data_IF_287260919310
#
_entry.id   IF_287260919310
#
_cell.length_a   1.000
_cell.length_b   1.000
_cell.length_c   1.000
_cell.angle_alpha   90.00
_cell.angle_beta   90.00
_cell.angle_gamma   90.00
#
_symmetry.space_group_name_H-M   'P 1'
#
loop_
_entity.id
_entity.type
_entity.pdbx_description
1 polymer ?
#
# COMPACT_ATOMS: atom_id res chain seq x y z
N UNK A 1 24.24 40.55 -5.01
CA UNK A 1 24.91 39.12 -4.92
C UNK A 1 23.87 38.50 -5.42
N UNK A 2 23.61 37.62 -6.79
CA UNK A 2 22.84 36.48 -7.00
C UNK A 2 22.78 35.33 -6.25
N UNK A 3 22.58 34.68 -5.01
CA UNK A 3 22.77 33.18 -5.32
C UNK A 3 22.67 32.33 -6.18
N UNK A 4 23.73 31.80 -6.12
CA UNK A 4 23.63 30.48 -6.82
C UNK A 4 23.27 29.94 -6.42
N UNK A 5 22.33 28.89 -6.85
CA UNK A 5 21.38 28.03 -6.29
C UNK A 5 22.13 26.73 -6.26
N UNK A 6 23.01 25.88 -5.24
CA UNK A 6 23.95 24.91 -5.61
C UNK A 6 23.54 23.95 -5.99
N UNK A 7 23.77 23.51 -7.03
CA UNK A 7 23.07 22.49 -7.97
C UNK A 7 22.93 20.93 -6.96
N UNK A 8 21.71 20.66 -6.32
CA UNK A 8 21.44 19.10 -5.54
C UNK A 8 22.03 18.30 -6.30
N UNK A 9 23.16 18.24 -5.14
CA UNK A 9 23.99 16.56 -5.86
C UNK A 9 22.81 15.43 -6.24
N UNK A 10 22.85 14.75 -7.21
CA UNK A 10 22.07 13.75 -7.72
C UNK A 10 22.10 12.58 -6.92
N UNK A 11 20.80 12.15 -5.94
CA UNK A 11 20.63 11.50 -5.26
C UNK A 11 21.07 9.80 -5.92
N UNK A 12 21.69 9.00 -4.99
CA UNK A 12 22.29 7.44 -5.53
C UNK A 12 20.80 6.91 -5.02
N UNK A 13 21.01 5.99 -6.22
CA UNK A 13 19.51 5.08 -6.52
C UNK A 13 20.82 3.46 -6.38
N UNK A 14 20.11 2.71 -5.37
CA UNK A 14 20.97 1.36 -5.64
C UNK A 14 19.07 0.35 -6.07
N UNK A 15 18.99 -0.79 -6.51
CA UNK A 15 18.37 -1.46 -7.30
C UNK A 15 18.78 -3.01 -6.74
N UNK A 16 18.18 -3.48 -5.59
CA UNK A 16 18.31 -5.21 -5.03
C UNK A 16 17.42 -5.69 -5.57
N UNK A 17 17.44 -7.18 -5.82
CA UNK A 17 16.80 -8.21 -6.41
C UNK A 17 16.89 -9.51 -5.86
N UNK A 18 16.09 -10.29 -5.80
CA UNK A 18 16.30 -11.85 -5.83
C UNK A 18 15.06 -12.47 -6.60
N UNK A 19 15.50 -13.64 -6.97
CA UNK A 19 15.04 -14.34 -8.22
C UNK A 19 15.37 -15.42 -8.80
N UNK A 20 14.01 -16.76 -8.92
CA UNK A 20 14.81 -18.05 -8.77
C UNK A 20 14.89 -18.40 -10.51
N UNK A 21 13.05 -17.81 -10.93
CA UNK A 21 13.64 -18.02 -12.93
C UNK A 21 14.13 -16.93 -13.75
N UNK A 22 14.71 -16.02 -13.29
CA UNK A 22 15.40 -14.87 -13.87
C UNK A 22 14.02 -13.17 -14.50
N UNK A 23 12.76 -13.75 -13.86
CA UNK A 23 11.36 -12.79 -14.07
C UNK A 23 11.54 -11.85 -13.69
N UNK A 24 12.14 -11.73 -11.88
CA UNK A 24 12.31 -10.38 -11.42
C UNK A 24 13.37 -9.69 -11.48
N UNK A 25 14.47 -9.93 -11.93
CA UNK A 25 15.63 -9.74 -12.49
C UNK A 25 15.35 -9.18 -13.79
N UNK A 26 14.28 -9.85 -14.60
CA UNK A 26 14.03 -8.77 -15.97
C UNK A 26 13.61 -7.40 -15.57
N UNK A 27 12.28 -7.90 -14.41
CA UNK A 27 12.04 -6.72 -13.94
C UNK A 27 12.76 -5.68 -13.39
N UNK A 28 13.83 -6.19 -12.27
CA UNK A 28 14.92 -4.94 -12.16
C UNK A 28 15.61 -4.27 -13.47
N UNK A 29 16.42 -4.94 -13.82
CA UNK A 29 16.92 -4.69 -15.34
C UNK A 29 16.08 -3.74 -16.01
N UNK A 30 14.58 -3.84 -16.29
CA UNK A 30 13.81 -2.54 -16.84
C UNK A 30 13.33 -1.56 -16.33
N UNK A 31 13.41 -1.56 -14.50
CA UNK A 31 13.37 -0.65 -13.80
C UNK A 31 14.80 0.48 -13.94
N UNK A 32 15.93 -0.38 -13.78
CA UNK A 32 17.15 0.66 -14.00
C UNK A 32 17.33 0.91 -15.50
N UNK A 33 16.89 0.74 -16.57
CA UNK A 33 16.60 1.19 -17.82
C UNK A 33 15.46 2.58 -17.52
N UNK A 34 14.71 2.37 -16.83
CA UNK A 34 13.42 3.61 -16.70
C UNK A 34 14.51 4.83 -16.18
N UNK A 35 14.99 4.26 -14.47
CA UNK A 35 16.13 5.08 -14.40
C UNK A 35 16.68 6.04 -14.51
N UNK A 36 18.19 5.02 -15.81
CA UNK A 36 18.91 5.79 -16.13
C UNK A 36 18.34 6.92 -17.56
N UNK A 37 17.00 6.74 -18.13
CA UNK A 37 16.42 7.25 -19.04
C UNK A 37 15.71 8.65 -18.29
N UNK A 38 15.42 8.55 -16.94
CA UNK A 38 15.40 10.16 -16.10
C UNK A 38 16.61 10.62 -15.64
N UNK A 39 17.86 10.11 -15.86
CA UNK A 39 18.38 10.57 -15.47
C UNK A 39 19.23 10.56 -14.02
N UNK A 40 18.31 9.81 -13.70
CA UNK A 40 18.71 9.09 -12.31
C UNK A 40 20.32 8.29 -11.95
N UNK A 41 20.88 9.06 -11.17
CA UNK A 41 22.38 8.19 -10.84
C UNK A 41 21.98 6.89 -10.13
N UNK A 42 22.13 6.13 -11.26
CA UNK A 42 22.09 4.17 -10.58
C UNK A 42 23.37 3.64 -10.01
N UNK A 43 23.45 3.50 -9.19
CA UNK A 43 24.95 3.37 -8.34
C UNK A 43 25.11 1.82 -8.79
N UNK A 44 23.91 0.94 -8.50
CA UNK A 44 23.86 -0.60 -8.79
C UNK A 44 22.92 -1.23 -8.81
N UNK A 45 22.36 -2.46 -9.63
CA UNK A 45 21.28 -3.43 -9.61
C UNK A 45 22.21 -4.48 -9.41
N UNK A 46 21.98 -5.22 -7.92
CA UNK A 46 22.53 -6.26 -7.39
C UNK A 46 21.31 -7.51 -7.04
N UNK A 47 22.02 -8.34 -7.08
CA UNK A 47 21.28 -9.60 -6.25
C UNK A 47 21.64 -9.47 -5.31
N UNK A 48 20.41 -9.93 -3.83
CA UNK A 48 20.73 -10.37 -2.89
C UNK A 48 21.99 -11.02 -2.13
N UNK A 49 21.85 -12.15 -2.95
CA UNK A 49 23.25 -13.03 -2.74
C UNK A 49 24.22 -12.52 -2.99
N UNK A 50 24.39 -11.35 -3.59
CA UNK A 50 25.93 -10.87 -3.88
C UNK A 50 25.68 -9.15 -3.65
N UNK A 51 25.07 -8.96 -2.32
CA UNK A 51 25.15 -7.37 -1.50
C UNK A 51 24.73 -7.99 -0.01
N UNK A 52 25.17 -6.88 0.92
CA UNK A 52 25.70 -6.76 2.12
C UNK A 52 24.36 -5.92 2.15
N UNK A 53 23.40 -6.46 3.50
CA UNK A 53 22.25 -5.67 3.95
C UNK A 53 23.31 -3.79 4.13
N UNK A 54 24.31 -3.92 4.99
CA UNK A 54 24.75 -2.24 5.14
C UNK A 54 25.18 -1.56 4.14
N UNK A 55 25.05 -2.06 2.60
CA UNK A 55 25.29 -1.35 1.33
C UNK A 55 24.44 -0.47 1.31
N UNK A 56 23.24 -1.17 1.55
CA UNK A 56 22.20 0.12 1.53
C UNK A 56 22.15 0.96 2.04
N UNK A 57 22.71 1.25 2.98
CA UNK A 57 22.99 2.49 3.94
C UNK A 57 24.14 3.34 3.15
N UNK A 58 24.55 2.96 2.02
CA UNK A 58 25.28 4.04 1.10
C UNK A 58 24.33 5.08 -0.29
N UNK A 59 23.16 4.03 -0.11
CA UNK A 59 22.38 4.73 -1.32
C UNK A 59 21.13 5.81 -0.61
N UNK A 60 20.88 6.65 -1.02
CA UNK A 60 19.66 7.69 -1.27
C UNK A 60 18.68 6.96 -1.55
N UNK A 61 18.49 6.39 -2.31
CA UNK A 61 17.35 5.59 -2.73
C UNK A 61 17.39 4.43 -3.32
N UNK A 62 16.48 3.38 -2.35
CA UNK A 62 16.43 1.88 -2.53
C UNK A 62 15.09 1.20 -3.17
N UNK A 63 15.49 0.82 -4.43
CA UNK A 63 14.34 -0.30 -5.37
C UNK A 63 14.60 -1.54 -5.13
N UNK A 64 13.74 -2.08 -4.35
CA UNK A 64 13.90 -3.42 -3.68
C UNK A 64 12.61 -4.83 -4.44
N UNK A 65 13.41 -5.30 -4.48
CA UNK A 65 12.43 -6.36 -5.33
C UNK A 65 12.57 -8.15 -4.97
N UNK A 66 11.41 -9.00 -5.38
CA UNK A 66 11.80 -10.40 -5.15
C UNK A 66 10.34 -11.00 -5.96
N UNK A 67 10.53 -12.38 -6.16
CA UNK A 67 9.47 -13.21 -6.66
C UNK A 67 8.38 -13.34 -5.16
N UNK A 68 7.35 -13.68 -5.45
CA UNK A 68 5.90 -14.18 -4.36
C UNK A 68 6.23 -15.24 -4.49
N UNK A 69 6.55 -16.33 -3.56
CA UNK A 69 6.08 -17.48 -3.59
C UNK A 69 5.53 -18.37 -2.48
N UNK A 70 5.24 -19.55 -3.11
CA UNK A 70 4.09 -19.97 -1.86
C UNK A 70 2.70 -19.72 -1.87
N UNK A 71 2.18 -19.61 -0.51
CA UNK A 71 1.09 -18.71 -0.29
C UNK A 71 1.05 -17.35 0.11
N UNK A 72 2.51 -16.80 -0.74
CA UNK A 72 3.12 -15.33 -0.72
C UNK A 72 4.06 -14.91 0.33
N UNK A 73 4.77 -16.13 0.66
CA UNK A 73 5.86 -15.79 1.68
C UNK A 73 7.04 -15.17 0.26
N UNK A 74 8.35 -14.81 1.09
CA UNK A 74 9.55 -14.72 0.94
C UNK A 74 10.06 -15.99 -0.17
N UNK A 75 11.08 -15.35 -1.23
CA UNK A 75 11.79 -16.17 -1.63
C UNK A 75 12.67 -16.79 -0.69
N UNK A 76 13.21 -17.90 -0.75
CA UNK A 76 14.76 -18.77 -0.30
C UNK A 76 15.55 -17.80 0.05
N UNK A 77 15.94 -17.53 -1.18
CA UNK A 77 17.35 -16.62 -1.13
C UNK A 77 17.11 -15.17 -1.21
N UNK A 78 15.95 -14.62 -0.50
CA UNK A 78 15.42 -13.44 0.46
C UNK A 78 15.19 -13.44 1.79
N UNK A 79 14.98 -14.51 2.19
CA UNK A 79 14.69 -15.08 3.88
C UNK A 79 15.51 -14.62 4.68
N UNK A 80 16.95 -14.58 4.01
CA UNK A 80 18.55 -14.42 5.12
C UNK A 80 18.59 -13.05 5.10
N UNK A 81 18.54 -12.03 3.70
CA UNK A 81 18.56 -10.95 3.07
C UNK A 81 17.47 -10.01 4.47
N UNK A 82 16.21 -10.30 4.57
CA UNK A 82 15.32 -10.08 4.78
C UNK A 82 15.72 -10.19 6.86
N UNK A 83 15.84 -11.56 6.86
CA UNK A 83 16.84 -11.25 8.63
C UNK A 83 17.82 -10.73 9.00
N UNK A 84 18.46 -10.08 8.26
CA UNK A 84 19.31 -9.38 8.11
C UNK A 84 19.06 -8.08 8.31
N UNK A 85 17.96 -7.37 7.56
CA UNK A 85 17.48 -6.29 7.71
C UNK A 85 16.65 -6.17 8.90
N UNK A 86 16.32 -7.07 9.43
CA UNK A 86 15.50 -6.95 10.40
C UNK A 86 16.26 -6.85 11.89
N UNK A 87 17.30 -7.72 11.77
CA UNK A 87 18.97 -7.39 12.41
C UNK A 87 19.78 -6.25 12.82
N UNK A 88 19.82 -5.40 11.49
CA UNK A 88 21.24 -4.94 11.57
C UNK A 88 20.47 -3.70 11.26
N UNK A 89 19.43 -3.40 10.60
CA UNK A 89 18.76 -1.98 9.98
C UNK A 89 17.42 -1.46 10.71
N UNK A 90 16.81 -2.39 10.96
CA UNK A 90 15.38 -2.16 12.04
C UNK A 90 15.98 -1.69 13.29
N UNK A 91 16.74 -1.76 13.83
CA UNK A 91 17.03 -1.34 15.07
C UNK A 91 18.35 0.14 14.69
N UNK A 92 17.15 1.06 15.74
CA UNK A 92 17.56 2.57 15.38
C UNK A 92 17.33 3.03 13.69
N UNK A 93 16.57 2.38 13.01
CA UNK A 93 15.83 3.09 11.74
C UNK A 93 17.60 3.50 10.92
N UNK A 94 18.15 2.35 10.67
CA UNK A 94 19.49 2.72 9.89
C UNK A 94 18.88 3.35 8.38
N UNK A 95 17.64 3.52 8.16
CA UNK A 95 17.69 3.76 6.45
C UNK A 95 16.40 5.46 6.86
N UNK A 96 16.83 6.00 7.94
CA UNK A 96 16.17 6.98 8.07
C UNK A 96 16.31 7.88 7.05
N UNK A 97 15.18 9.00 6.58
CA UNK A 97 15.94 9.95 5.81
C UNK A 97 16.41 9.25 4.06
N UNK A 98 16.17 7.76 3.67
CA UNK A 98 16.08 6.99 2.26
C UNK A 98 14.90 7.11 2.07
N UNK A 99 14.87 7.14 0.69
CA UNK A 99 13.66 6.86 -0.40
C UNK A 99 13.74 5.64 -0.88
N UNK A 100 12.36 4.57 -0.61
CA UNK A 100 12.10 3.62 -1.22
C UNK A 100 10.86 3.20 -1.98
N UNK A 101 11.12 1.90 -2.90
CA UNK A 101 9.91 1.36 -3.37
C UNK A 101 10.17 0.25 -3.46
N UNK A 102 8.93 -0.72 -3.48
CA UNK A 102 8.95 -2.13 -3.80
C UNK A 102 8.51 -2.66 -4.91
N UNK A 103 9.32 -3.53 -5.56
CA UNK A 103 8.45 -4.26 -6.75
C UNK A 103 8.45 -6.02 -6.33
N UNK A 104 7.58 -6.84 -7.27
CA UNK A 104 7.98 -8.29 -7.25
C UNK A 104 7.57 -9.05 -8.64
N UNK A 105 7.90 -9.74 -8.80
CA UNK A 105 7.47 -10.94 -9.82
C UNK A 105 5.86 -11.90 -9.13
N UNK A 106 4.82 -12.28 -9.76
CA UNK A 106 3.92 -12.75 -9.09
C UNK A 106 2.96 -13.43 -10.20
N UNK A 107 1.85 -14.54 -9.64
CA UNK A 107 1.62 -15.18 -10.57
C UNK A 107 0.45 -15.43 -10.24
N UNK A 108 -1.00 -15.13 -10.82
CA UNK A 108 -2.42 -14.83 -10.54
C UNK A 108 -3.04 -16.19 -10.49
N UNK A 109 -2.49 -17.27 -10.74
CA UNK A 109 -2.48 -18.80 -10.80
C UNK A 109 -2.92 -18.79 -9.09
N UNK A 110 -2.15 -18.17 -8.55
CA UNK A 110 -1.88 -18.02 -7.06
C UNK A 110 -2.82 -17.27 -6.10
N UNK A 111 -3.80 -17.87 -4.99
CA UNK A 111 -4.85 -17.10 -4.01
C UNK A 111 -3.85 -15.89 -3.49
N UNK A 112 -2.87 -15.86 -3.49
CA UNK A 112 -2.18 -14.31 -2.53
C UNK A 112 -1.50 -13.58 -3.84
N UNK A 113 -1.91 -13.02 -4.68
CA UNK A 113 -1.07 -11.86 -5.74
C UNK A 113 -0.19 -10.99 -5.29
N UNK A 114 1.49 -11.12 -5.35
CA UNK A 114 2.23 -9.90 -4.87
C UNK A 114 2.37 -9.96 -3.65
N UNK A 115 2.83 -10.46 -2.63
CA UNK A 115 2.62 -10.19 -1.34
C UNK A 115 4.18 -9.76 -1.00
N UNK A 116 5.07 -10.26 -1.89
CA UNK A 116 6.35 -9.74 -1.46
C UNK A 116 6.76 -8.17 -1.58
N UNK A 117 5.79 -7.44 -2.38
CA UNK A 117 6.09 -6.07 -2.55
C UNK A 117 5.69 -5.55 -0.87
N UNK A 118 4.59 -5.97 -0.89
CA UNK A 118 3.83 -5.61 0.76
C UNK A 118 5.13 -5.79 1.87
N UNK A 119 5.06 -7.25 1.75
CA UNK A 119 6.25 -7.38 2.94
C UNK A 119 7.59 -6.66 2.74
N UNK A 120 8.08 -6.26 1.40
CA UNK A 120 9.18 -5.44 1.54
C UNK A 120 9.44 -4.00 2.19
N UNK A 121 7.81 -3.98 1.86
CA UNK A 121 7.82 -2.28 2.42
C UNK A 121 7.40 -1.88 3.10
N UNK A 122 7.37 -2.84 4.50
CA UNK A 122 6.67 -3.14 5.83
C UNK A 122 8.22 -3.22 6.08
N UNK A 123 9.26 -4.15 5.74
CA UNK A 123 10.64 -4.65 6.30
C UNK A 123 11.39 -2.81 6.21
N UNK A 124 11.13 -2.46 4.87
CA UNK A 124 12.12 -0.97 4.70
C UNK A 124 11.31 0.59 5.46
N UNK A 125 10.11 0.30 5.60
CA UNK A 125 9.53 1.08 6.70
C UNK A 125 10.07 0.36 7.85
N UNK A 126 9.99 -0.24 8.79
CA UNK A 126 10.27 -0.65 9.46
C UNK A 126 12.21 -0.21 10.05
N UNK A 127 12.65 -0.19 8.92
CA UNK A 127 14.31 0.27 8.88
C UNK A 127 14.52 1.90 8.39
N UNK A 128 12.39 2.53 8.40
CA UNK A 128 12.99 4.45 8.38
C UNK A 128 12.98 4.68 7.28
N UNK A 129 13.18 4.30 5.96
CA UNK A 129 12.92 4.43 4.93
C UNK A 129 11.32 5.03 4.31
N UNK A 130 11.03 5.59 3.21
CA UNK A 130 10.39 6.38 3.01
C UNK A 130 9.88 6.02 1.94
N UNK A 131 8.58 5.45 1.53
CA UNK A 131 7.83 4.83 0.64
C UNK A 131 7.77 5.72 -0.35
N UNK A 132 8.06 6.53 -1.47
CA UNK A 132 8.11 7.20 -2.57
C UNK A 132 6.43 6.89 -3.71
N UNK A 133 6.51 5.73 -3.85
CA UNK A 133 5.15 5.36 -4.86
C UNK A 133 4.82 3.85 -4.60
N UNK A 134 3.71 3.98 -4.84
CA UNK A 134 3.06 2.56 -4.60
C UNK A 134 3.98 1.16 -5.57
N UNK A 135 4.69 0.39 -4.88
CA UNK A 135 5.08 -0.90 -5.64
C UNK A 135 4.21 -1.55 -6.50
N UNK A 136 5.05 -1.92 -7.49
CA UNK A 136 4.97 -3.09 -8.70
C UNK A 136 4.84 -4.54 -8.35
N UNK A 137 3.26 -4.72 -8.79
CA UNK A 137 3.59 -6.75 -8.79
C UNK A 137 3.22 -6.99 -10.33
N UNK A 138 4.27 -7.78 -10.83
CA UNK A 138 4.27 -7.89 -12.40
C UNK A 138 4.31 -9.53 -12.26
N UNK A 139 3.00 -9.80 -13.37
CA UNK A 139 3.43 -10.72 -14.09
C UNK A 139 4.11 -11.99 -14.12
N UNK A 140 4.17 -13.26 -13.80
CA UNK A 140 5.74 -14.25 -14.12
C UNK A 140 5.74 -14.31 -15.56
N UNK A 141 4.94 -14.09 -16.56
CA UNK A 141 5.61 -13.91 -17.85
C UNK A 141 5.58 -12.66 -18.48
N UNK A 142 6.84 -12.49 -18.88
CA UNK A 142 7.17 -11.07 -19.18
C UNK A 142 6.38 -10.58 -21.04
N UNK A 143 5.60 -9.60 -21.21
CA UNK A 143 5.72 -9.50 -22.45
C UNK A 143 6.56 -7.88 -22.33
N UNK A 144 6.57 -6.98 -23.84
CA UNK A 144 6.57 -6.04 -23.81
C UNK A 144 5.81 -4.70 -22.96
N UNK A 145 4.86 -5.12 -22.80
CA UNK A 145 3.82 -3.97 -22.05
C UNK A 145 4.26 -4.05 -20.56
N UNK A 146 4.60 -5.19 -20.12
CA UNK A 146 5.00 -5.12 -18.73
C UNK A 146 6.59 -4.85 -18.60
N UNK A 147 7.76 -4.97 -19.49
CA UNK A 147 8.30 -4.16 -19.12
C UNK A 147 8.65 -2.92 -19.47
N UNK A 148 7.78 -2.45 -20.56
CA UNK A 148 7.67 -0.51 -20.54
C UNK A 148 6.89 -0.13 -19.58
N UNK A 149 6.07 -0.75 -18.29
CA UNK A 149 5.72 -0.42 -17.53
C UNK A 149 6.83 -0.21 -16.41
N UNK A 150 7.55 -1.48 -16.13
CA UNK A 150 8.61 -1.41 -15.02
C UNK A 150 9.74 -0.11 -15.25
N UNK A 151 9.90 0.12 -16.98
CA UNK A 151 10.68 1.40 -17.50
C UNK A 151 10.13 2.63 -17.12
N UNK A 152 8.75 2.58 -17.16
CA UNK A 152 8.47 3.69 -16.84
C UNK A 152 7.91 4.17 -15.13
N UNK A 153 8.16 2.95 -14.05
CA UNK A 153 7.22 2.94 -12.88
C UNK A 153 9.25 3.20 -12.50
N UNK A 154 10.28 2.96 -12.95
CA UNK A 154 11.57 3.58 -12.47
C UNK A 154 11.94 4.80 -12.94
N UNK A 155 11.60 5.59 -14.60
CA UNK A 155 11.89 6.77 -14.49
C UNK A 155 10.77 7.44 -13.76
N UNK A 156 9.66 7.37 -13.42
CA UNK A 156 8.25 7.93 -12.44
C UNK A 156 9.15 7.64 -10.95
N UNK A 157 9.65 7.24 -10.88
CA UNK A 157 10.35 7.28 -9.55
C UNK A 157 11.66 8.31 -8.92
N UNK A 158 12.53 8.60 -10.59
CA UNK A 158 13.86 9.85 -10.42
C UNK A 158 12.35 11.22 -10.08
N UNK A 159 11.59 11.28 -11.05
CA UNK A 159 10.93 12.25 -11.01
C UNK A 159 9.85 12.65 -9.54
N UNK A 160 9.49 11.68 -8.63
CA UNK A 160 9.33 11.86 -7.66
C UNK A 160 10.61 12.25 -6.29
N UNK A 161 11.72 11.89 -6.71
CA UNK A 161 12.45 11.98 -5.41
C UNK A 161 13.43 13.38 -6.25
N UNK A 162 13.03 13.91 -7.11
CA UNK A 162 13.43 14.98 -7.37
C UNK A 162 12.35 16.48 -7.61
N UNK A 163 11.25 15.63 -6.95
CA UNK A 163 10.16 16.75 -6.77
C UNK A 163 9.15 17.16 -7.86
N UNK A 164 9.17 16.66 -9.07
CA UNK A 164 8.58 16.95 -10.63
C UNK A 164 7.38 16.49 -10.44
N UNK A 165 7.52 15.16 -9.86
CA UNK A 165 6.24 14.25 -9.35
C UNK A 165 6.04 14.36 -7.81
N UNK A 166 3.96 14.39 -7.70
CA UNK A 166 3.55 14.48 -6.15
C UNK A 166 4.28 13.08 -5.82
N UNK A 167 4.43 12.87 -4.40
CA UNK A 167 4.29 11.55 -3.90
C UNK A 167 3.06 10.76 -4.03
N UNK A 168 3.23 9.49 -4.21
CA UNK A 168 2.33 8.97 -4.42
C UNK A 168 2.01 8.51 -2.76
N UNK A 169 0.20 8.57 -2.14
CA UNK A 169 -0.02 8.27 -0.88
C UNK A 169 0.63 6.58 -0.60
N UNK A 170 1.01 6.17 0.37
CA UNK A 170 1.68 4.89 0.72
C UNK A 170 -0.29 4.57 1.07
N UNK A 171 -0.69 3.73 0.46
CA UNK A 171 -2.14 3.15 0.82
C UNK A 171 -1.52 1.97 2.24
N UNK A 172 -1.53 1.66 2.97
CA UNK A 172 -1.78 0.50 3.84
C UNK A 172 -2.64 -0.49 3.41
N UNK A 173 -2.47 -1.60 3.12
CA UNK A 173 -3.30 -2.82 2.48
C UNK A 173 -4.40 -3.54 3.78
N UNK A 174 -4.87 -3.68 3.89
CA UNK A 174 -5.51 -4.19 5.13
C UNK A 174 -4.25 -5.57 5.54
N UNK A 175 -4.33 -5.72 6.59
CA UNK A 175 -3.47 -6.40 7.51
C UNK A 175 -4.24 -8.10 6.87
N UNK A 176 -2.80 -8.98 6.53
CA UNK A 176 -3.52 -10.19 6.68
C UNK A 176 -4.61 -11.46 6.67
N UNK A 177 -4.67 -10.49 8.30
CA UNK A 177 -5.95 -10.84 8.67
C UNK A 177 -7.21 -10.44 9.21
N UNK A 178 -7.05 -8.70 8.28
CA UNK A 178 -8.03 -8.00 7.88
C UNK A 178 -8.69 -8.75 6.72
N UNK A 179 -7.79 -9.16 5.38
CA UNK A 179 -7.62 -9.18 3.92
C UNK A 179 -8.30 -10.94 4.49
N UNK A 180 -7.92 -11.84 5.00
CA UNK A 180 -8.68 -13.04 5.39
C UNK A 180 -9.75 -12.65 6.07
N UNK A 181 -9.94 -12.16 6.97
CA UNK A 181 -11.45 -11.47 7.65
C UNK A 181 -12.21 -11.23 6.64
N UNK A 182 -11.83 -10.66 5.74
CA UNK A 182 -12.70 -10.00 4.17
C UNK A 182 -13.14 -11.27 3.57
N UNK A 183 -12.40 -12.36 3.14
CA UNK A 183 -12.30 -13.28 2.39
C UNK A 183 -13.19 -14.26 3.22
N UNK A 184 -13.44 -14.11 4.61
CA UNK A 184 -13.88 -15.17 4.98
C UNK A 184 -13.40 -16.62 6.00
N UNK A 185 -12.05 -15.67 5.53
CA UNK A 185 -10.79 -17.06 6.02
C UNK A 185 -10.60 -16.16 7.30
N UNK A 186 -10.39 -17.55 8.09
CA UNK A 186 -10.02 -17.83 9.80
C UNK A 186 -8.50 -17.60 9.42
N UNK A 187 -8.10 -16.23 9.83
CA UNK A 187 -6.65 -15.84 10.18
C UNK A 187 -5.94 -17.54 10.75
N UNK A 188 -6.17 -17.97 11.83
CA UNK A 188 -5.87 -18.59 12.65
C UNK A 188 -5.82 -20.13 12.36
N UNK A 189 -6.94 -20.53 11.06
CA UNK A 189 -6.90 -21.51 10.48
C UNK A 189 -5.55 -21.35 9.45
N UNK A 190 -4.97 -20.61 9.20
CA UNK A 190 -3.34 -20.09 8.46
C UNK A 190 -2.07 -20.86 8.77
N UNK A 191 -2.50 -20.57 10.20
CA UNK A 191 -1.57 -20.42 11.42
C UNK A 191 -1.68 -21.99 11.70
N UNK A 192 -3.21 -23.14 11.95
CA UNK A 192 -2.94 -24.14 11.63
C UNK A 192 -2.64 -25.10 10.54
N UNK A 193 -2.63 -24.54 9.06
CA UNK A 193 -2.24 -25.33 7.88
C UNK A 193 -1.06 -25.19 7.78
N UNK A 194 -0.20 -24.14 8.13
CA UNK A 194 0.92 -23.94 7.85
C UNK A 194 2.04 -24.64 8.77
N UNK A 195 1.57 -25.24 10.51
CA UNK A 195 1.78 -26.46 11.32
C UNK A 195 1.49 -27.96 10.92
N UNK A 196 0.18 -28.12 9.99
CA UNK A 196 0.19 -29.12 9.48
C UNK A 196 0.43 -29.59 8.48
N UNK A 197 1.27 -28.50 7.28
CA UNK A 197 2.10 -28.12 6.07
C UNK A 197 3.64 -28.99 6.73
N UNK A 198 3.70 -28.28 8.20
CA UNK A 198 5.20 -28.69 8.08
C UNK A 198 5.56 -30.34 8.77
N UNK A 199 4.11 -30.93 9.35
CA UNK A 199 3.92 -32.22 9.57
C UNK A 199 3.95 -32.89 8.62
N UNK A 200 2.94 -32.63 7.51
CA UNK A 200 2.75 -33.54 6.21
C UNK A 200 4.61 -33.61 5.48
N UNK A 201 4.77 -32.62 5.42
CA UNK A 201 6.36 -32.68 4.86
C UNK A 201 6.79 -33.70 5.70
N UNK A 202 6.85 -33.80 7.08
CA UNK A 202 7.77 -35.48 7.71
C UNK A 202 7.52 -36.37 7.11
N UNK A 203 6.00 -36.65 6.63
CA UNK A 203 5.21 -38.30 6.67
C UNK A 203 5.58 -38.75 4.77
N UNK A 204 5.79 -37.86 3.91
CA UNK A 204 5.71 -37.89 1.95
C UNK A 204 6.98 -38.59 2.39
N UNK A 205 7.88 -38.65 2.85
CA UNK A 205 9.30 -39.56 2.77
C UNK A 205 9.34 -40.78 2.06
N UNK A 206 7.94 -41.56 2.83
CA UNK A 206 7.54 -42.76 2.62
C UNK A 206 6.87 -43.86 1.11
N UNK A 207 6.70 -42.51 0.26
CA UNK A 207 6.04 -43.43 -1.10
C UNK A 207 5.55 -42.81 -2.26
N UNK A 208 6.72 -42.36 -2.94
CA UNK A 208 6.84 -41.85 -3.96
C UNK A 208 8.04 -42.63 -4.77
N UNK A 209 8.37 -43.82 -4.77
CA UNK A 209 9.61 -45.00 -5.99
C UNK A 209 8.47 -45.08 -7.06
N UNK A 210 9.15 -44.94 -7.95
CA UNK A 210 8.88 -45.32 -9.82
C UNK A 210 7.93 -43.78 -10.01
N UNK A 211 8.80 -42.47 -10.65
CA UNK A 211 8.49 -42.30 -12.19
C UNK A 211 10.14 -41.49 -12.55
N UNK A 212 10.55 -41.49 -13.89
CA UNK A 212 12.18 -41.53 -13.83
C UNK A 212 11.73 -39.77 -14.59
N UNK A 213 12.62 -38.96 -14.50
CA UNK A 213 12.93 -38.28 -15.39
C UNK A 213 14.09 -37.91 -14.90
N UNK A 214 15.66 -37.39 -16.19
CA UNK A 214 16.52 -37.10 -15.11
C UNK A 214 17.04 -35.96 -14.88
N UNK A 215 18.28 -36.17 -13.87
CA UNK A 215 18.78 -35.16 -13.14
C UNK A 215 20.11 -34.49 -13.77
N UNK A 216 20.52 -33.82 -12.22
CA UNK A 216 21.56 -33.15 -12.55
C UNK A 216 22.24 -32.77 -10.65
N UNK A 217 22.51 -33.84 -10.14
CA UNK A 217 22.49 -33.78 -8.57
C UNK A 217 24.28 -33.12 -8.13
N UNK A 218 24.18 -32.30 -6.99
CA UNK A 218 25.58 -31.93 -6.48
C UNK A 218 25.39 -32.05 -4.96
N UNK A 219 26.06 -32.74 -4.66
CA UNK A 219 25.71 -33.66 -2.82
C UNK A 219 25.95 -32.24 -2.00
N UNK A 220 24.89 -32.57 -0.83
CA UNK A 220 25.03 -31.60 0.06
C UNK A 220 25.88 -32.46 1.53
N UNK A 221 26.35 -31.71 2.04
CA UNK A 221 27.65 -31.78 2.81
C UNK A 221 26.45 -31.84 4.21
N UNK A 222 26.72 -33.21 5.04
CA UNK A 222 25.89 -33.33 6.22
C UNK A 222 27.12 -32.68 7.38
N UNK A 223 26.65 -31.37 8.19
CA UNK A 223 26.91 -30.72 9.50
C UNK A 223 26.19 -31.41 10.63
N UNK A 224 26.47 -32.02 11.41
CA UNK A 224 26.04 -32.56 12.61
C UNK A 224 26.60 -31.67 13.55
N UNK A 225 25.24 -30.68 14.32
CA UNK A 225 26.11 -29.85 15.40
C UNK A 225 24.93 -30.44 16.59
N UNK A 226 25.61 -30.73 17.12
CA UNK A 226 25.26 -31.26 18.93
C UNK A 226 24.79 -29.83 19.37
N UNK A 227 23.55 -29.75 20.00
CA UNK A 227 22.98 -28.89 20.20
C UNK A 227 23.04 -29.26 22.26
N UNK A 228 23.90 -28.74 23.17
CA UNK A 228 23.72 -28.70 24.38
C UNK A 228 22.85 -27.56 25.17
N UNK A 229 21.80 -27.90 26.39
CA UNK A 229 21.20 -27.36 26.41
C UNK A 229 21.69 -25.80 27.38
N UNK A 230 21.49 -24.74 27.26
CA UNK A 230 21.16 -23.14 27.53
C UNK A 230 20.81 -22.94 28.42
N UNK A 231 21.11 -23.11 30.02
CA UNK A 231 20.56 -22.36 31.20
C UNK A 231 20.25 -20.73 30.69
N UNK A 232 19.30 -20.19 31.20
CA UNK A 232 19.19 -18.67 30.99
C UNK A 232 19.92 -18.59 32.51
N UNK A 233 20.55 -18.30 32.80
CA UNK A 233 20.62 -16.83 34.24
C UNK A 233 20.12 -15.75 34.14
N UNK A 234 19.30 -15.11 35.06
CA UNK A 234 18.88 -13.54 34.94
C UNK A 234 19.89 -13.06 35.85
N UNK A 235 20.44 -11.84 35.42
CA UNK A 235 21.12 -11.02 36.84
C UNK A 235 20.35 -9.51 37.28
N UNK A 236 20.27 -9.00 38.56
CA UNK A 236 19.08 -8.54 38.98
C UNK A 236 19.39 -6.89 38.39
N UNK A 237 18.31 -6.19 38.17
CA UNK A 237 18.54 -4.64 37.90
C UNK A 237 19.18 -3.69 39.41
N UNK A 238 19.59 -2.75 38.65
CA UNK A 238 20.02 -1.67 39.47
C UNK A 238 19.53 -1.04 39.27
N UNK A 239 19.03 -0.43 40.95
CA UNK A 239 18.25 1.08 41.47
C UNK A 239 18.95 2.22 41.42
N UNK A 240 18.35 3.33 40.84
CA UNK A 240 18.97 4.43 41.29
C UNK A 240 18.21 5.62 41.71
N UNK A 241 18.54 5.78 42.79
CA UNK A 241 17.75 6.98 43.94
C UNK A 241 18.71 7.93 43.74
N UNK A 242 17.89 8.95 43.78
CA UNK A 242 18.13 10.75 43.82
C UNK A 242 17.29 11.20 44.54
N UNK A 243 17.87 11.54 45.92
CA UNK A 243 17.27 12.33 46.94
C UNK A 243 17.12 13.40 46.82
N UNK A 244 16.13 14.22 46.86
CA UNK A 244 15.75 15.43 46.99
C UNK A 244 15.66 16.04 47.98
N UNK A 245 16.19 17.33 48.73
CA UNK A 245 16.19 17.82 49.85
C UNK A 245 14.69 19.01 50.29
N UNK A 246 14.07 18.90 50.92
CA UNK A 246 12.79 19.91 51.03
C UNK A 246 12.92 21.42 51.31
N UNK A 247 12.61 22.50 50.36
CA UNK A 247 12.72 23.75 50.83
C UNK A 247 11.16 24.19 50.92
N UNK A 248 11.06 24.96 51.81
CA UNK A 248 9.61 24.81 52.73
C UNK A 248 8.44 25.98 51.63
N UNK A 249 7.61 25.35 51.85
CA UNK A 249 6.48 25.62 50.98
C UNK A 249 5.33 26.58 51.81
N UNK A 250 4.99 27.50 52.22
CA UNK A 250 4.29 28.70 52.61
C UNK A 250 3.19 28.20 52.80
N UNK A 251 2.14 28.36 54.14
CA UNK A 251 0.58 27.82 54.25
C UNK A 251 -0.03 28.54 53.39
N UNK A 252 0.36 29.86 52.56
CA UNK A 252 -0.50 30.36 51.62
C UNK A 252 -0.55 29.58 50.15
N UNK A 253 0.56 28.92 49.68
CA UNK A 253 0.86 28.52 48.51
C UNK A 253 0.18 26.63 48.70
N UNK A 254 0.23 26.56 50.08
CA UNK A 254 -0.66 25.00 50.27
C UNK A 254 -1.56 25.03 50.48
N UNK A 255 -2.25 26.51 50.99
CA UNK A 255 -3.74 26.72 50.54
C UNK A 255 -4.21 27.11 49.42
N UNK A 256 -3.63 27.28 48.38
CA UNK A 256 -4.07 27.90 46.95
C UNK A 256 -3.83 26.75 46.25
N UNK A 257 -2.66 25.86 46.02
CA UNK A 257 -2.56 24.93 46.07
C UNK A 257 -3.84 23.56 46.05
N UNK A 258 -4.28 23.67 47.26
CA UNK A 258 -5.73 22.59 47.53
C UNK A 258 -6.95 23.52 46.93
N UNK A 259 -6.56 24.27 47.26
CA UNK A 259 -8.37 25.09 46.59
C UNK A 259 -8.14 24.94 44.83
N UNK A 260 -7.02 24.98 44.26
CA UNK A 260 -6.67 25.09 42.79
C UNK A 260 -7.26 23.52 42.32
N UNK A 261 -6.24 22.65 43.25
CA UNK A 261 -6.04 21.17 42.68
C UNK A 261 -7.75 20.51 43.35
N UNK A 262 -8.34 20.89 44.12
CA UNK A 262 -9.68 20.54 44.66
C UNK A 262 -10.65 21.18 43.36
N UNK A 263 -11.01 22.14 42.54
CA UNK A 263 -11.54 22.83 41.72
C UNK A 263 -11.06 22.15 40.63
N UNK A 264 -9.94 21.96 40.21
CA UNK A 264 -9.92 21.19 38.84
C UNK A 264 -9.75 19.17 39.07
N UNK A 265 -10.14 18.83 40.20
CA UNK A 265 -10.69 17.32 40.39
C UNK A 265 -11.82 17.80 40.03
N UNK A 266 -12.58 18.76 40.37
CA UNK A 266 -13.95 18.47 40.57
C UNK A 266 -14.37 18.70 39.12
N UNK A 267 -14.09 19.79 38.50
CA UNK A 267 -14.14 19.91 37.31
C UNK A 267 -14.03 18.81 36.27
N UNK A 268 -12.83 18.29 36.03
CA UNK A 268 -12.39 17.32 35.70
C UNK A 268 -13.18 15.86 35.73
N UNK A 269 -14.07 15.56 36.77
CA UNK A 269 -14.70 14.27 37.02
C UNK A 269 -15.94 14.90 36.67
N UNK A 270 -16.46 16.02 36.47
CA UNK A 270 -18.06 16.45 35.91
C UNK A 270 -17.67 16.71 34.30
N UNK A 271 -16.59 16.93 33.69
CA UNK A 271 -15.89 16.68 32.08
C UNK A 271 -16.00 15.34 32.09
N UNK A 272 -15.35 14.25 32.68
CA UNK A 272 -15.14 13.26 32.05
C UNK A 272 -16.65 12.27 32.21
N UNK A 273 -17.28 12.98 33.13
CA UNK A 273 -19.31 12.35 33.29
C UNK A 273 -19.53 12.35 32.03
N UNK A 274 -19.66 13.79 31.46
CA UNK A 274 -20.61 14.04 30.26
C UNK A 274 -20.00 13.93 28.65
N UNK A 275 -18.01 13.55 29.06
CA UNK A 275 -17.90 13.23 27.57
C UNK A 275 -16.86 12.24 27.63
N UNK A 276 -17.60 11.06 27.65
CA UNK A 276 -16.60 9.90 27.91
C UNK A 276 -14.90 9.62 26.90
N UNK A 277 -15.77 10.16 25.79
CA UNK A 277 -14.47 10.48 24.64
C UNK A 277 -13.49 11.30 24.40
N UNK A 278 -13.01 11.73 25.46
CA UNK A 278 -11.22 12.65 25.52
C UNK A 278 -11.35 13.68 25.11
N UNK A 279 -11.86 14.42 26.12
CA UNK A 279 -11.76 16.31 26.27
C UNK A 279 -10.89 16.23 27.03
N UNK A 280 -9.78 16.73 26.80
CA UNK A 280 -8.36 17.04 28.02
C UNK A 280 -8.01 18.56 27.89
N UNK A 281 -8.22 18.88 28.39
CA UNK A 281 -7.75 20.40 28.73
C UNK A 281 -6.64 20.51 29.72
N UNK A 282 -5.72 21.18 28.89
CA UNK A 282 -3.99 21.49 29.08
C UNK A 282 -4.08 22.85 29.82
N UNK A 283 -2.97 23.05 30.61
CA UNK A 283 -2.31 25.07 30.80
C UNK A 283 -1.21 24.51 30.14
N UNK A 284 -0.95 25.65 29.10
CA UNK A 284 0.31 25.72 28.90
C UNK A 284 0.72 27.22 29.42
N UNK A 285 1.76 27.76 29.40
CA UNK A 285 2.41 28.98 30.14
C UNK A 285 1.63 30.71 29.81
N UNK A 286 0.44 29.80 28.31
CA UNK A 286 -0.03 31.18 27.21
C UNK A 286 -1.56 31.04 27.90
N UNK A 287 -1.68 30.03 28.59
CA UNK A 287 -3.37 29.63 28.94
C UNK A 287 -3.86 28.24 28.78
N UNK A 288 -5.15 28.15 28.88
CA UNK A 288 -5.59 27.00 28.55
C UNK A 288 -5.92 26.45 27.35
N UNK A 289 -5.47 25.13 26.89
CA UNK A 289 -6.08 24.89 25.80
C UNK A 289 -6.89 23.78 25.49
N UNK A 290 -7.86 23.28 24.50
CA UNK A 290 -8.96 22.76 24.53
C UNK A 290 -7.82 21.62 23.28
N UNK A 291 -8.42 20.37 23.56
CA UNK A 291 -7.72 19.05 22.84
C UNK A 291 -9.08 18.50 22.35
N UNK A 292 -9.94 18.63 21.49
CA UNK A 292 -10.49 17.13 21.33
C UNK A 292 -9.98 16.36 20.62
N UNK A 293 -9.68 15.23 21.22
CA UNK A 293 -9.14 13.46 20.86
C UNK A 293 -9.81 13.12 19.74
N UNK A 294 -9.62 13.47 18.47
CA UNK A 294 -9.32 13.18 17.36
C UNK A 294 -9.40 11.90 17.02
N UNK A 295 -9.97 10.84 17.25
CA UNK A 295 -9.25 8.98 16.83
C UNK A 295 -10.05 8.84 15.14
N UNK A 296 -8.55 8.93 15.01
CA UNK A 296 -8.29 8.87 13.38
C UNK A 296 -9.47 9.05 12.66
N UNK A 297 -10.82 10.03 12.12
CA UNK A 297 -11.86 9.86 11.07
C UNK A 297 -11.34 10.19 9.96
N UNK A 298 -10.86 8.58 9.38
CA UNK A 298 -10.67 8.50 7.63
C UNK A 298 -11.54 9.11 6.98
N UNK A 299 -11.30 10.46 6.46
CA UNK A 299 -12.60 11.17 5.89
C UNK A 299 -12.67 10.42 4.33
N UNK A 300 -13.56 9.33 4.99
CA UNK A 300 -14.24 8.46 3.28
C UNK A 300 -14.93 10.06 2.50
N UNK A 301 -14.52 9.85 1.60
CA UNK A 301 -15.72 10.99 0.54
C UNK A 301 -16.71 10.47 0.43
N UNK A 302 -17.22 11.48 0.87
CA UNK A 302 -19.13 11.18 0.51
C UNK A 302 -19.16 10.02 -0.19
N UNK A 303 -20.28 8.95 0.07
CA UNK A 303 -20.64 7.95 -0.98
C UNK A 303 -21.31 8.73 -2.02
N UNK A 304 -22.72 9.75 -1.48
CA UNK A 304 -23.01 10.34 -2.45
C UNK A 304 -22.81 11.86 -2.63
N UNK A 305 -23.25 12.58 -3.96
CA UNK A 305 -22.81 13.82 -3.94
C UNK A 305 -23.44 14.10 -5.81
N UNK A 306 -23.18 15.50 -5.62
CA UNK A 306 -23.57 15.75 -6.94
C UNK A 306 -23.02 16.42 -7.98
N UNK A 307 -23.29 16.22 -9.35
CA UNK A 307 -22.38 16.32 -10.57
C UNK A 307 -23.05 17.36 -11.50
N UNK A 308 -23.63 18.24 -11.12
CA UNK A 308 -24.37 19.05 -11.83
C UNK A 308 -25.65 18.80 -12.66
N UNK A 309 -26.09 19.42 -13.64
CA UNK A 309 -26.87 19.22 -14.45
C UNK A 309 -26.87 18.08 -15.89
N UNK A 310 -27.60 17.45 -16.27
CA UNK A 310 -27.30 16.72 -17.10
C UNK A 310 -26.71 17.46 -18.93
N UNK A 311 -27.76 18.95 -18.85
CA UNK A 311 -26.97 19.13 -19.81
C UNK A 311 -25.47 20.14 -20.02
N UNK A 312 -24.82 20.00 -19.05
CA UNK A 312 -23.73 20.29 -18.73
C UNK A 312 -22.52 19.39 -19.30
N UNK A 313 -23.10 17.55 -19.40
CA UNK A 313 -22.63 16.80 -20.37
C UNK A 313 -22.85 16.78 -21.83
N UNK A 314 -22.12 17.15 -22.68
CA UNK A 314 -21.76 16.47 -24.07
C UNK A 314 -22.19 15.62 -24.81
N UNK A 315 -22.85 15.34 -25.33
CA UNK A 315 -24.01 13.53 -26.14
C UNK A 315 -22.75 13.36 -26.84
N UNK A 316 -22.63 11.98 -26.44
CA UNK A 316 -21.51 11.07 -27.03
C UNK A 316 -19.75 11.32 -26.70
N UNK A 317 -19.48 12.06 -25.77
CA UNK A 317 -18.58 12.52 -25.38
C UNK A 317 -18.41 11.68 -23.89
N UNK A 318 -17.31 11.41 -23.84
CA UNK A 318 -16.72 10.85 -21.89
C UNK A 318 -16.02 12.24 -21.47
N UNK A 319 -17.01 12.47 -20.04
CA UNK A 319 -16.63 13.58 -19.12
C UNK A 319 -15.87 12.22 -18.62
N UNK A 320 -14.31 13.06 -17.80
CA UNK A 320 -13.71 12.72 -17.01
C UNK A 320 -13.34 13.50 -15.64
N UNK A 321 -14.29 14.92 -15.84
CA UNK A 321 -13.78 15.80 -14.85
C UNK A 321 -13.55 15.21 -13.52
N UNK A 322 -14.42 14.44 -13.17
CA UNK A 322 -14.86 13.86 -11.85
C UNK A 322 -13.57 12.98 -11.83
N UNK A 323 -12.84 12.18 -12.38
CA UNK A 323 -11.89 11.42 -12.15
C UNK A 323 -10.73 11.18 -10.89
N UNK A 324 -10.29 12.50 -10.85
CA UNK A 324 -9.34 12.78 -9.55
C UNK A 324 -10.01 12.66 -8.06
N UNK A 325 -11.65 13.54 -8.11
CA UNK A 325 -12.54 13.77 -6.93
C UNK A 325 -13.16 12.82 -6.61
N UNK A 326 -14.05 11.93 -7.34
CA UNK A 326 -14.54 10.83 -7.32
C UNK A 326 -14.65 9.23 -7.84
N UNK A 327 -13.36 9.01 -8.81
CA UNK A 327 -13.08 8.05 -9.77
C UNK A 327 -14.30 7.51 -10.25
N UNK A 328 -14.76 8.56 -11.36
CA UNK A 328 -16.21 8.56 -11.97
C UNK A 328 -15.67 8.75 -13.20
N UNK A 329 -16.31 8.48 -14.33
CA UNK A 329 -16.42 9.27 -15.45
C UNK A 329 -18.23 9.05 -15.87
N UNK A 330 -18.33 10.05 -16.53
CA UNK A 330 -20.44 10.36 -17.02
C UNK A 330 -19.83 10.38 -18.52
N UNK A 331 -21.24 9.50 -19.06
CA UNK A 331 -21.41 9.11 -20.75
C UNK A 331 -22.68 9.93 -20.76
N UNK A 332 -22.86 10.62 -21.45
CA UNK A 332 -24.84 11.39 -21.80
C UNK A 332 -24.47 11.08 -23.66
N UNK A 333 -25.56 9.64 -23.95
CA UNK A 333 -26.19 9.09 -24.88
C UNK A 333 -27.24 10.01 -25.24
N UNK A 334 -27.85 9.84 -26.42
CA UNK A 334 -28.99 10.87 -26.82
C UNK A 334 -30.40 10.12 -25.48
N UNK A 335 -30.15 9.01 -25.41
CA UNK A 335 -31.38 8.54 -24.64
C UNK A 335 -30.93 7.80 -23.14
N UNK A 336 -30.06 8.23 -22.73
CA UNK A 336 -29.59 8.21 -21.04
C UNK A 336 -28.29 8.70 -21.00
N UNK A 337 -28.08 8.99 -19.32
CA UNK A 337 -26.95 9.04 -19.21
C UNK A 337 -26.87 8.02 -18.04
N UNK A 338 -25.38 7.98 -18.15
CA UNK A 338 -25.16 6.45 -16.92
C UNK A 338 -23.59 6.91 -16.49
N UNK A 339 -23.45 7.19 -14.84
CA UNK A 339 -21.87 6.87 -14.41
C UNK A 339 -21.47 6.16 -13.91
N UNK A 340 -20.25 6.32 -14.66
CA UNK A 340 -19.50 4.77 -14.57
C UNK A 340 -18.09 5.15 -12.99
N UNK A 341 -17.95 3.99 -12.58
CA UNK A 341 -16.58 3.99 -11.70
C UNK A 341 -15.51 3.62 -11.89
N UNK A 342 -14.31 4.34 -12.11
CA UNK A 342 -13.23 4.56 -12.79
C UNK A 342 -12.30 3.20 -11.55
N UNK A 343 -12.71 2.40 -11.24
CA UNK A 343 -11.91 1.57 -10.53
C UNK A 343 -11.65 0.21 -11.63
N UNK A 344 -10.59 -0.16 -12.08
CA UNK A 344 -10.33 -1.15 -12.14
C UNK A 344 -10.78 -2.74 -11.65
N UNK A 345 -11.71 -3.44 -12.23
CA UNK A 345 -11.95 -4.83 -11.79
C UNK A 345 -10.56 -5.64 -11.73
N UNK A 346 -9.54 -5.49 -11.94
CA UNK A 346 -8.15 -6.10 -11.64
C UNK A 346 -7.81 -5.65 -10.11
N UNK A 347 -7.17 -4.68 -9.48
CA UNK A 347 -6.75 -4.38 -8.96
C UNK A 347 -7.30 -3.14 -8.16
N UNK A 348 -8.18 -2.67 -8.84
CA UNK A 348 -8.65 -1.23 -8.05
C UNK A 348 -7.68 0.30 -8.40
N UNK A 349 -7.07 -0.30 -9.92
CA UNK A 349 -6.14 1.66 -10.01
C UNK A 349 -7.22 1.97 -10.93
N UNK A 350 -7.30 3.65 -11.46
CA UNK A 350 -7.81 4.21 -11.51
C UNK A 350 -7.51 4.49 -13.10
N UNK A 351 -8.57 3.63 -14.52
CA UNK A 351 -8.07 3.50 -16.26
C UNK A 351 -8.35 5.35 -16.11
N UNK A 352 -7.28 5.54 -17.22
CA UNK A 352 -7.27 7.15 -17.81
C UNK A 352 -7.69 7.00 -19.19
N UNK A 353 -8.80 7.66 -19.24
CA UNK A 353 -9.33 7.98 -20.98
C UNK A 353 -8.28 8.61 -21.96
N UNK A 354 -8.40 7.49 -22.68
CA UNK A 354 -7.20 7.88 -24.25
C UNK A 354 -8.41 8.38 -25.39
N UNK A 355 -8.33 9.41 -25.57
CA UNK A 355 -9.65 9.82 -26.42
C UNK A 355 -9.20 9.66 -27.80
N UNK A 356 -8.11 9.28 -28.51
CA UNK A 356 -7.57 9.14 -29.78
C UNK A 356 -8.03 7.81 -30.15
N UNK A 357 -8.06 6.98 -29.07
CA UNK A 357 -8.16 5.65 -29.13
C UNK A 357 -9.82 5.01 -28.73
N UNK A 358 -10.63 5.81 -27.99
CA UNK A 358 -12.14 6.08 -27.73
C UNK A 358 -12.09 5.05 -26.31
N UNK A 359 -11.07 4.55 -25.83
CA UNK A 359 -10.44 3.16 -24.57
C UNK A 359 -9.87 4.37 -23.21
N UNK A 360 -10.74 3.05 -22.53
CA UNK A 360 -9.53 3.26 -20.78
C UNK A 360 -8.83 2.48 -20.95
N UNK A 361 -7.45 2.98 -20.56
CA UNK A 361 -6.55 2.11 -20.10
C UNK A 361 -5.91 2.05 -18.73
N UNK A 362 -5.95 1.09 -18.03
CA UNK A 362 -5.27 1.17 -16.69
C UNK A 362 -3.98 1.25 -17.12
N UNK A 363 -3.35 2.00 -16.09
CA UNK A 363 -2.01 1.98 -16.39
C UNK A 363 -0.67 1.50 -15.93
N UNK A 364 -1.65 0.50 -14.71
CA UNK A 364 -1.07 -0.61 -13.72
C UNK A 364 -1.00 -1.42 -14.18
N UNK A 365 -1.69 -2.26 -15.11
CA UNK A 365 -1.59 -3.62 -15.73
C UNK A 365 -2.12 -4.02 -16.98
N UNK A 366 -2.07 -2.57 -17.71
CA UNK A 366 -2.57 -2.62 -18.87
C UNK A 366 -4.24 -2.77 -19.27
N UNK A 367 -5.13 -3.33 -18.35
CA UNK A 367 -6.16 -3.34 -18.53
C UNK A 367 -7.03 -2.69 -19.68
N UNK A 368 -7.73 -2.62 -20.62
CA UNK A 368 -8.34 -1.99 -21.48
C UNK A 368 -10.15 -2.16 -21.50
N UNK A 369 -10.71 -0.52 -21.40
CA UNK A 369 -11.60 -0.80 -21.85
C UNK A 369 -12.45 0.22 -22.30
N UNK A 370 -13.40 -0.14 -22.55
CA UNK A 370 -14.50 0.40 -23.91
C UNK A 370 -15.44 1.82 -23.03
N UNK A 371 -16.03 2.47 -23.73
CA UNK A 371 -16.73 3.65 -22.75
C UNK A 371 -17.61 3.83 -22.13
N UNK A 372 -18.48 2.13 -22.08
CA UNK A 372 -19.34 1.81 -21.64
C UNK A 372 -18.54 1.27 -20.36
N UNK A 373 -17.42 0.62 -20.34
CA UNK A 373 -16.95 0.35 -19.18
C UNK A 373 -16.28 -1.58 -19.47
N UNK A 374 -17.00 -1.93 -20.39
CA UNK A 374 -16.17 -3.21 -21.04
C UNK A 374 -15.07 -3.55 -21.03
N UNK A 375 -14.85 -4.40 -20.01
CA UNK A 375 -13.23 -4.93 -20.39
C UNK A 375 -12.76 -5.62 -21.76
N UNK A 376 -11.85 -5.10 -22.72
CA UNK A 376 -11.54 -5.78 -23.67
C UNK A 376 -10.31 -6.50 -23.65
N UNK A 377 -9.23 -6.02 -23.00
CA UNK A 377 -7.83 -6.11 -22.88
C UNK A 377 -7.42 -6.48 -21.33
N UNK A 378 -7.20 -7.61 -21.08
CA UNK A 378 -6.65 -7.93 -19.68
C UNK A 378 -5.74 -7.06 -18.99
N UNK A 379 -5.50 -7.46 -17.76
CA UNK A 379 -6.20 -8.59 -17.36
C UNK A 379 -7.04 -8.03 -16.25
N UNK A 380 -8.02 -7.62 -16.34
CA UNK A 380 -9.21 -7.39 -15.72
C UNK A 380 -10.25 -8.68 -16.37
N UNK A 381 -10.79 -9.46 -15.25
CA UNK A 381 -11.76 -10.74 -15.94
C UNK A 381 -13.00 -10.04 -15.83
N UNK A 382 -13.50 -9.07 -15.59
CA UNK A 382 -14.88 -8.33 -15.84
C UNK A 382 -15.18 -6.68 -16.15
N UNK A 383 -16.27 -6.11 -16.49
CA UNK A 383 -16.52 -4.48 -16.87
C UNK A 383 -16.26 -3.99 -15.49
N UNK A 384 -15.98 -2.93 -15.49
CA UNK A 384 -16.49 -1.99 -14.67
C UNK A 384 -17.29 -1.51 -14.33
N UNK A 385 -18.38 -1.49 -12.89
CA UNK A 385 -19.26 -1.01 -12.55
C UNK A 385 -19.59 0.82 -12.78
N UNK A 386 -21.25 0.23 -12.75
CA UNK A 386 -21.97 1.75 -13.02
C UNK A 386 -22.44 1.81 -11.73
N UNK A 387 -22.31 3.18 -11.62
CA UNK A 387 -22.80 3.80 -10.17
C UNK A 387 -24.38 4.07 -10.00
N UNK A 388 -25.38 3.89 -9.50
CA UNK A 388 -26.38 4.41 -8.77
C UNK A 388 -26.56 5.83 -9.15
N UNK A 389 -27.16 6.28 -9.93
CA UNK A 389 -27.51 7.60 -10.70
C UNK A 389 -29.44 8.20 -10.18
N UNK A 390 -29.43 9.24 -9.98
CA UNK A 390 -30.63 9.85 -9.68
C UNK A 390 -30.66 11.22 -9.75
N UNK A 391 -31.66 11.78 -10.35
CA UNK A 391 -32.14 13.26 -10.57
C UNK A 391 -32.98 14.10 -8.58
N UNK A 392 -32.28 14.89 -8.47
CA UNK A 392 -32.51 15.58 -7.37
C UNK A 392 -33.69 16.07 -7.82
N UNK A 393 -35.22 15.88 -7.04
CA UNK A 393 -36.08 16.63 -7.46
C UNK A 393 -36.25 18.10 -7.15
N UNK A 394 -35.17 18.45 -6.24
CA UNK A 394 -35.07 20.31 -5.59
C UNK A 394 -34.80 21.01 -6.61
N UNK A 395 -33.70 20.46 -7.26
CA UNK A 395 -32.90 20.98 -8.37
C UNK A 395 -31.94 20.71 -9.38
N UNK A 396 -32.76 19.53 -9.63
CA UNK A 396 -32.78 19.46 -11.13
C UNK A 396 -31.27 18.22 -11.49
N UNK A 397 -30.64 18.24 -10.44
CA UNK A 397 -28.91 17.80 -10.23
C UNK A 397 -28.83 16.51 -10.71
N UNK A 398 -27.75 16.18 -11.38
CA UNK A 398 -27.25 14.60 -11.12
C UNK A 398 -27.12 14.29 -9.32
N UNK A 399 -27.51 13.38 -9.17
CA UNK A 399 -26.98 12.57 -7.87
C UNK A 399 -26.59 11.49 -8.13
N UNK A 400 -25.38 11.06 -7.73
CA UNK A 400 -24.59 9.85 -8.07
C UNK A 400 -24.45 9.34 -6.35
N UNK A 401 -24.32 7.95 -6.28
CA UNK A 401 -24.23 7.30 -4.90
C UNK A 401 -23.70 6.14 -5.32
N UNK A 402 -22.38 6.08 -4.95
CA UNK A 402 -20.89 5.43 -5.23
C UNK A 402 -20.90 3.81 -4.23
N UNK A 403 -21.92 3.71 -3.18
CA UNK A 403 -22.39 3.16 -2.34
C UNK A 403 -23.14 2.03 -2.40
N UNK A 404 -23.97 2.10 -3.72
CA UNK A 404 -24.48 1.37 -4.63
C UNK A 404 -24.42 1.39 -6.19
N UNK A 405 -23.64 0.02 -6.73
CA UNK A 405 -23.20 0.07 -7.90
C UNK A 405 -24.24 -1.26 -9.16
N UNK A 406 -23.95 -0.90 -9.94
CA UNK A 406 -24.73 -2.33 -11.26
C UNK A 406 -23.44 -3.09 -12.04
N UNK A 407 -23.42 -4.65 -12.14
CA UNK A 407 -22.73 -5.01 -12.64
C UNK A 407 -23.34 -5.96 -14.45
N UNK A 408 -22.75 -5.49 -14.87
CA UNK A 408 -23.04 -5.90 -16.66
C UNK A 408 -22.78 -7.14 -16.48
N UNK A 409 -22.44 -8.37 -15.81
CA UNK A 409 -22.25 -9.63 -15.70
C UNK A 409 -23.69 -10.07 -14.88
N UNK A 410 -24.66 -9.46 -13.72
CA UNK A 410 -25.74 -9.92 -13.57
C UNK A 410 -26.90 -9.14 -14.34
N UNK A 411 -26.71 -8.69 -15.54
CA UNK A 411 -27.68 -7.74 -16.04
C UNK A 411 -28.00 -6.67 -15.44
N UNK A 412 -27.53 -6.06 -14.45
CA UNK A 412 -27.89 -4.95 -13.87
C UNK A 412 -28.21 -3.86 -14.46
N UNK A 413 -27.01 -3.39 -15.23
CA UNK A 413 -26.90 -2.59 -16.44
C UNK A 413 -28.18 -1.79 -16.88
N UNK A 414 -29.06 -2.80 -17.47
CA UNK A 414 -30.90 -2.65 -17.88
C UNK A 414 -31.56 -1.72 -16.62
N UNK A 415 -31.48 -2.03 -15.21
CA UNK A 415 -32.10 -1.50 -13.44
C UNK A 415 -31.65 0.19 -13.98
N UNK A 416 -32.54 0.82 -15.23
CA UNK A 416 -32.58 2.19 -14.80
C UNK A 416 -33.74 3.02 -15.40
N UNK A 417 -33.65 4.30 -15.23
CA UNK A 417 -35.04 4.52 -15.83
C UNK A 417 -34.85 5.83 -15.87
N UNK A 418 -36.15 7.14 -15.65
CA UNK A 418 -36.32 8.12 -15.35
C UNK A 418 -36.19 9.08 -14.39
N UNK A 419 -36.35 8.06 -13.30
CA UNK A 419 -35.95 8.43 -11.98
C UNK A 419 -34.87 8.07 -11.55
N UNK A 420 -33.88 7.49 -12.18
CA UNK A 420 -32.51 7.10 -12.28
C UNK A 420 -32.56 5.41 -11.89
N UNK A 421 -31.04 4.67 -11.68
CA UNK A 421 -30.92 3.58 -11.42
C UNK A 421 -29.45 3.15 -11.93
N UNK A 422 -29.00 2.12 -12.47
CA UNK A 422 -27.64 2.08 -13.14
C UNK A 422 -27.60 3.18 -14.71
N UNK A 423 -28.83 3.99 -14.82
CA UNK A 423 -28.35 4.86 -15.63
C UNK A 423 -29.67 5.75 -15.19
N UNK A 424 -30.33 7.23 -15.98
CA UNK A 424 -31.44 7.93 -15.90
C UNK A 424 -31.70 8.10 -17.71
N UNK A 425 -32.82 7.26 -17.80
CA UNK A 425 -33.12 7.10 -19.45
C UNK A 425 -33.61 9.00 -19.50
N UNK A 426 -33.24 9.68 -20.91
CA UNK A 426 -33.22 10.74 -21.41
C UNK A 426 -34.38 11.30 -22.06
#
# INVERSE_FOLDING_TARGET
MRFVAGEAMAKSILIVYSTGGGNTKNSAEAIAEGVKQAGGNLIGVKNVTEIAVEELTKADCILMGEPTWGDGEHYDDFLPFDKAMKEKLAPGKKLAGKQAAAFAGCDRAYSIFGNAVDMIEDRLMECGAEIMQQGVKVELEHNEHSLNFCRKWGHDFVKRINGEMPKQPYIPRMSHDDADRVKGIDPASRKKGAAAAGAAAGNVKAAVTNAKQPGSVRPKPEAKANLLPYKATVAPARTFEKKFTAGEISRRRFVQAGTYGGIALISGAVAAFFFPGGFQVGFTRNGPYFSIGSKNVLFEPPTRFKIGTIDEYMVGKVDTRWQTKYRIWVVREPSKLYVGLLLCTHLGCTPDWKESENKFKCPCHGSGYYVDGVNFEGPAPRPMEHCDVSIDPSDGQVVVDKGRTYRKEKGEWTQGGPQGGAYIAL
#
